data_IF_430182614681
#
_entry.id   IF_430182614681
#
_cell.length_a   1.000
_cell.length_b   1.000
_cell.length_c   1.000
_cell.angle_alpha   90.00
_cell.angle_beta   90.00
_cell.angle_gamma   90.00
#
_symmetry.space_group_name_H-M   'P 1'
#
loop_
_entity.id
_entity.type
_entity.pdbx_description
1 polymer ?
#
# COMPACT_ATOMS: atom_id res chain seq x y z
N UNK A 1 -46.19 -25.70 25.76
CA UNK A 1 -45.33 -26.09 24.20
C UNK A 1 -45.39 -25.27 23.41
N UNK A 2 -44.12 -24.19 23.54
CA UNK A 2 -44.11 -23.14 22.45
C UNK A 2 -43.01 -23.26 21.31
N UNK A 3 -43.06 -23.77 19.95
CA UNK A 3 -42.43 -23.84 19.08
C UNK A 3 -41.86 -23.55 19.04
N UNK A 4 -39.95 -23.59 19.17
CA UNK A 4 -39.26 -22.40 18.84
C UNK A 4 -38.99 -22.25 17.16
N UNK A 5 -39.25 -20.98 16.61
CA UNK A 5 -38.82 -20.67 15.06
C UNK A 5 -38.03 -20.43 15.14
N UNK A 6 -36.97 -21.55 14.51
CA UNK A 6 -35.33 -21.56 13.86
C UNK A 6 -35.88 -20.62 12.64
N UNK A 7 -35.24 -19.30 13.48
CA UNK A 7 -34.11 -18.00 12.42
C UNK A 7 -33.06 -18.47 11.57
N UNK A 8 -33.93 -18.30 10.51
CA UNK A 8 -32.85 -18.64 9.17
C UNK A 8 -31.66 -17.36 9.12
N UNK A 9 -30.57 -17.80 9.14
CA UNK A 9 -29.01 -17.66 9.21
C UNK A 9 -29.15 -16.87 7.79
N UNK A 10 -29.59 -15.92 7.21
CA UNK A 10 -29.37 -15.61 6.08
C UNK A 10 -27.66 -15.52 6.18
N UNK A 11 -27.54 -16.80 5.24
CA UNK A 11 -26.20 -17.25 4.49
C UNK A 11 -25.92 -16.20 3.41
N UNK A 12 -25.25 -14.81 3.82
CA UNK A 12 -24.58 -13.89 2.56
C UNK A 12 -23.93 -14.74 1.59
N UNK A 13 -24.49 -14.61 0.42
CA UNK A 13 -24.25 -15.27 -0.79
C UNK A 13 -22.55 -14.78 -0.48
N UNK A 14 -21.55 -15.05 -0.31
CA UNK A 14 -20.32 -15.29 -0.61
C UNK A 14 -19.89 -14.98 -1.58
N UNK A 15 -19.86 -13.72 -2.17
CA UNK A 15 -19.12 -13.49 -3.30
C UNK A 15 -17.82 -13.36 -3.48
N UNK A 16 -16.99 -14.25 -4.40
CA UNK A 16 -16.09 -14.97 -4.87
C UNK A 16 -14.95 -13.36 -4.50
N UNK A 17 -14.11 -13.04 -3.96
CA UNK A 17 -13.23 -11.75 -4.09
C UNK A 17 -12.56 -12.19 -5.22
N UNK A 18 -12.04 -11.12 -6.35
CA UNK A 18 -11.54 -11.09 -7.64
C UNK A 18 -9.99 -11.94 -6.90
N UNK A 19 -9.57 -11.57 -5.94
CA UNK A 19 -8.49 -12.74 -5.34
C UNK A 19 -8.81 -13.98 -5.07
N UNK A 20 -10.01 -14.12 -4.56
CA UNK A 20 -10.13 -15.58 -5.23
C UNK A 20 -10.41 -16.82 -6.24
N UNK A 21 -10.81 -15.90 -7.34
CA UNK A 21 -11.28 -16.14 -8.51
C UNK A 21 -9.81 -16.26 -9.10
N UNK A 22 -8.99 -15.03 -9.24
CA UNK A 22 -7.85 -15.60 -9.54
C UNK A 22 -6.40 -16.55 -9.35
N UNK A 23 -6.64 -16.67 -7.86
CA UNK A 23 -6.50 -17.86 -7.25
C UNK A 23 -6.58 -19.07 -7.30
N UNK A 24 -7.76 -19.40 -7.72
CA UNK A 24 -8.65 -20.69 -8.48
C UNK A 24 -8.18 -20.32 -9.78
N UNK A 25 -7.93 -19.72 -10.57
CA UNK A 25 -7.67 -19.80 -11.83
C UNK A 25 -6.03 -19.81 -12.24
N UNK A 26 -5.51 -18.83 -11.29
CA UNK A 26 -3.90 -19.11 -10.92
C UNK A 26 -3.45 -20.75 -11.02
N UNK A 27 -4.27 -21.92 -10.07
CA UNK A 27 -4.10 -22.68 -9.81
C UNK A 27 -4.36 -23.87 -10.53
N UNK A 28 -5.53 -23.31 -11.30
CA UNK A 28 -5.85 -24.10 -12.79
C UNK A 28 -5.58 -24.44 -13.89
N UNK A 29 -4.32 -23.26 -13.92
CA UNK A 29 -3.69 -22.88 -14.95
C UNK A 29 -2.68 -21.88 -15.19
N UNK A 30 -1.71 -21.82 -14.01
CA UNK A 30 -0.57 -21.00 -13.90
C UNK A 30 -0.02 -20.45 -15.08
N UNK A 31 0.75 -20.88 -16.14
CA UNK A 31 0.91 -20.42 -17.12
C UNK A 31 0.29 -19.26 -18.46
N UNK A 32 -1.20 -19.08 -18.26
CA UNK A 32 -2.41 -18.58 -18.94
C UNK A 32 -2.42 -17.62 -18.21
N UNK A 33 -2.09 -17.62 -16.55
CA UNK A 33 -2.63 -16.59 -16.14
C UNK A 33 -1.65 -15.49 -15.86
N UNK A 34 -0.92 -15.53 -16.47
CA UNK A 34 0.42 -14.30 -16.26
C UNK A 34 0.16 -13.04 -17.68
N UNK A 35 -0.17 -13.24 -19.05
CA UNK A 35 0.03 -12.12 -19.44
C UNK A 35 -1.56 -11.48 -20.23
N UNK A 36 -2.90 -12.19 -19.52
CA UNK A 36 -3.88 -11.35 -19.71
C UNK A 36 -4.22 -11.22 -18.28
N UNK A 37 -4.10 -11.47 -17.57
CA UNK A 37 -3.77 -10.97 -15.85
C UNK A 37 -2.84 -9.57 -15.43
N UNK A 38 -1.39 -9.57 -15.90
CA UNK A 38 -0.88 -8.60 -16.05
C UNK A 38 -1.69 -6.76 -15.87
N UNK A 39 -2.23 -6.97 -17.48
CA UNK A 39 -3.01 -5.72 -16.99
C UNK A 39 -4.23 -4.92 -16.69
N UNK A 40 -5.43 -6.11 -17.33
CA UNK A 40 -6.51 -6.14 -16.24
C UNK A 40 -6.56 -5.95 -15.19
N UNK A 41 -5.78 -6.73 -14.39
CA UNK A 41 -5.80 -6.87 -12.94
C UNK A 41 -5.47 -5.72 -12.27
N UNK A 42 -4.95 -5.14 -12.46
CA UNK A 42 -4.32 -3.75 -12.05
C UNK A 42 -5.84 -2.57 -11.60
N UNK A 43 -5.71 -2.10 -13.39
CA UNK A 43 -7.31 -1.84 -13.22
C UNK A 43 -8.47 -2.00 -12.49
N UNK A 44 -8.61 -3.90 -12.60
CA UNK A 44 -9.34 -4.07 -11.58
C UNK A 44 -9.37 -3.67 -10.13
N UNK A 45 -7.34 -3.95 -9.73
CA UNK A 45 -7.23 -4.14 -8.38
C UNK A 45 -7.48 -2.62 -7.65
N UNK A 46 -7.43 -1.48 -8.78
CA UNK A 46 -7.62 0.06 -8.19
C UNK A 46 -8.81 0.57 -7.91
N UNK A 47 -9.84 -0.04 -9.30
CA UNK A 47 -11.39 -0.33 -9.17
C UNK A 47 -11.96 -1.34 -7.98
N UNK A 48 -11.58 -1.99 -7.66
CA UNK A 48 -12.05 -2.88 -6.73
C UNK A 48 -11.66 -2.33 -4.92
N UNK A 49 -10.53 -1.92 -4.93
CA UNK A 49 -10.13 -1.10 -3.50
C UNK A 49 -10.39 -0.07 -3.21
N UNK A 50 -10.77 0.82 -4.74
CA UNK A 50 -11.74 1.94 -4.84
C UNK A 50 -13.26 1.57 -4.15
N UNK A 51 -13.74 0.40 -4.48
CA UNK A 51 -15.01 0.12 -4.23
C UNK A 51 -15.12 -0.24 -2.69
N UNK A 52 -14.02 -0.93 -2.15
CA UNK A 52 -13.94 -1.61 -0.88
C UNK A 52 -14.00 0.05 0.00
N UNK A 53 -12.94 1.11 -0.36
CA UNK A 53 -12.99 2.09 0.44
C UNK A 53 -14.20 2.80 0.28
N UNK A 54 -14.85 3.07 -0.26
CA UNK A 54 -16.13 3.99 -0.64
C UNK A 54 -17.30 3.13 0.19
N UNK A 55 -17.25 1.94 0.14
CA UNK A 55 -18.12 1.30 1.02
C UNK A 55 -17.80 1.18 2.54
N UNK A 56 -16.45 1.67 2.90
CA UNK A 56 -16.25 1.66 3.70
C UNK A 56 -16.27 2.93 4.55
N UNK A 57 -16.19 3.98 3.87
CA UNK A 57 -16.63 5.09 3.57
C UNK A 57 -17.83 5.85 4.07
N UNK A 58 -18.25 5.30 3.31
CA UNK A 58 -20.01 5.18 3.75
C UNK A 58 -20.26 5.11 5.20
N UNK A 59 -20.39 4.06 5.20
CA UNK A 59 -20.52 3.27 6.05
C UNK A 59 -19.82 3.67 7.54
N UNK A 60 -19.05 4.57 7.79
CA UNK A 60 -18.07 5.35 8.78
C UNK A 60 -18.84 6.95 8.77
N UNK A 61 -19.52 7.38 7.74
CA UNK A 61 -20.17 8.45 7.62
C UNK A 61 -21.51 8.35 8.08
N UNK A 62 -22.31 6.96 8.09
CA UNK A 62 -23.49 6.92 8.66
C UNK A 62 -23.45 7.09 10.43
N UNK A 63 -22.55 6.49 10.58
CA UNK A 63 -22.42 5.91 11.69
C UNK A 63 -21.61 6.69 13.09
N UNK A 64 -21.28 8.37 12.33
CA UNK A 64 -20.02 8.63 13.27
C UNK A 64 -21.27 10.65 13.23
N UNK A 65 -20.48 11.28 14.37
CA UNK A 65 -20.89 12.61 14.76
C UNK A 65 -20.72 13.59 13.32
N UNK A 66 -21.08 14.90 13.30
CA UNK A 66 -21.18 15.92 12.80
C UNK A 66 -19.53 16.56 13.63
N UNK A 67 -18.69 16.84 12.72
CA UNK A 67 -17.49 17.89 13.61
C UNK A 67 -16.09 17.92 13.07
N UNK A 68 -15.21 18.81 13.82
CA UNK A 68 -14.24 19.28 13.41
C UNK A 68 -12.72 18.49 13.35
N UNK A 69 -12.96 16.81 12.48
CA UNK A 69 -12.24 15.85 12.40
C UNK A 69 -12.30 15.17 11.13
N UNK A 70 -11.04 14.80 10.62
CA UNK A 70 -10.84 14.03 9.43
C UNK A 70 -10.40 12.32 9.76
N UNK A 71 -11.39 11.57 9.07
CA UNK A 71 -11.06 10.28 9.02
C UNK A 71 -10.26 9.77 7.79
N UNK A 72 -8.97 9.56 7.77
CA UNK A 72 -8.41 8.68 6.15
C UNK A 72 -7.87 7.97 6.49
N UNK A 73 -7.23 7.39 5.25
CA UNK A 73 -6.33 5.43 5.67
C UNK A 73 -4.77 5.79 5.00
N UNK A 74 -4.20 5.19 5.26
CA UNK A 74 -2.53 5.24 4.76
C UNK A 74 -2.10 3.79 4.19
N UNK A 75 -0.63 3.84 4.03
CA UNK A 75 -0.12 2.56 3.70
C UNK A 75 -0.62 2.12 2.28
N UNK A 76 -1.03 0.96 2.26
CA UNK A 76 -0.91 -0.25 0.99
C UNK A 76 -3.05 0.32 0.68
N UNK A 77 -3.56 0.52 1.70
CA UNK A 77 -5.15 1.34 1.86
C UNK A 77 -5.44 2.25 0.80
N UNK A 78 -4.13 3.26 0.91
CA UNK A 78 -4.31 4.64 0.53
C UNK A 78 -3.45 4.53 -1.29
N UNK A 79 -2.69 3.34 -0.70
CA UNK A 79 -1.99 3.30 -2.59
C UNK A 79 -2.82 2.09 -3.36
N UNK A 80 -4.66 2.22 -2.78
CA UNK A 80 -5.29 1.38 -3.50
C UNK A 80 -4.82 -0.23 -4.18
N UNK A 81 -4.07 -0.58 -2.97
CA UNK A 81 -3.19 -2.12 -3.10
C UNK A 81 -3.96 -2.98 -3.05
N UNK A 82 -4.92 -3.38 -2.41
CA UNK A 82 -5.82 -4.57 -1.32
C UNK A 82 -6.96 -4.60 -2.19
N UNK A 83 -7.33 -6.40 -2.71
CA UNK A 83 -7.78 -7.02 -3.11
C UNK A 83 -8.68 -7.64 -2.34
N UNK A 84 -9.06 -7.78 -1.35
CA UNK A 84 -9.59 -7.94 -0.04
C UNK A 84 -10.06 -7.53 0.95
N UNK A 85 -10.97 -7.09 1.84
CA UNK A 85 -11.25 -6.61 2.40
C UNK A 85 -11.09 -7.67 4.00
N UNK A 86 -10.86 -9.02 4.15
CA UNK A 86 -10.76 -9.77 4.73
C UNK A 86 -9.23 -10.08 4.67
N UNK A 87 -8.26 -9.70 4.26
CA UNK A 87 -6.59 -10.13 4.30
C UNK A 87 -6.14 -9.11 4.99
N UNK A 88 -6.61 -7.82 4.86
CA UNK A 88 -5.91 -6.56 5.47
C UNK A 88 -7.27 -6.07 5.88
N UNK A 89 -7.22 -5.24 7.04
CA UNK A 89 -8.65 -4.69 7.27
C UNK A 89 -8.10 -3.30 7.19
N UNK A 90 -8.95 -2.48 6.88
CA UNK A 90 -8.59 -0.78 6.54
C UNK A 90 -7.90 -0.33 7.50
N UNK A 91 -6.78 0.64 7.82
CA UNK A 91 -6.29 1.18 8.75
C UNK A 91 -6.60 2.43 8.75
N UNK A 92 -7.31 3.08 9.89
CA UNK A 92 -8.20 3.87 10.40
C UNK A 92 -7.17 5.21 10.59
N UNK A 93 -6.92 6.54 10.23
CA UNK A 93 -6.20 7.89 10.98
C UNK A 93 -7.18 8.38 10.85
N UNK A 94 -7.48 8.50 12.36
CA UNK A 94 -8.43 10.14 12.87
C UNK A 94 -6.91 11.16 13.14
N UNK A 95 -7.62 12.39 12.04
CA UNK A 95 -6.82 13.75 12.80
C UNK A 95 -8.26 14.47 13.33
N UNK A 96 -7.68 15.46 14.12
CA UNK A 96 -8.83 16.39 14.92
C UNK A 96 -7.63 17.73 15.27
N UNK A 97 -8.33 19.10 15.26
CA UNK A 97 -7.50 19.97 15.71
C UNK A 97 -7.91 20.48 17.40
N UNK A 98 -8.75 19.31 17.97
CA UNK A 98 -9.93 19.81 18.99
C UNK A 98 -9.53 18.54 19.73
N UNK A 99 -9.93 19.00 21.21
CA UNK A 99 -10.64 17.79 22.36
C UNK A 99 -11.86 16.86 22.00
N UNK A 100 -12.66 17.08 20.99
CA UNK A 100 -13.53 16.17 20.29
C UNK A 100 -13.09 15.06 19.76
N UNK A 101 -11.34 14.48 19.49
CA UNK A 101 -10.70 13.67 19.66
C UNK A 101 -11.27 12.35 20.20
N UNK A 102 -11.36 12.16 21.29
CA UNK A 102 -11.78 11.25 22.60
C UNK A 102 -13.10 10.83 22.05
N UNK A 103 -14.39 11.33 21.51
CA UNK A 103 -15.76 10.77 21.47
C UNK A 103 -15.55 10.59 20.14
N UNK A 104 -15.33 10.95 19.05
CA UNK A 104 -15.02 10.28 17.80
C UNK A 104 -14.23 8.95 18.06
N UNK A 105 -13.25 8.66 18.23
CA UNK A 105 -12.06 7.85 18.90
C UNK A 105 -13.36 6.27 19.76
N UNK A 106 -13.54 7.08 20.83
CA UNK A 106 -14.50 5.43 21.40
C UNK A 106 -15.59 5.40 20.43
N UNK A 107 -16.25 5.87 19.66
CA UNK A 107 -17.62 5.70 18.77
C UNK A 107 -16.66 4.69 17.88
N UNK A 108 -15.66 5.02 17.06
CA UNK A 108 -14.96 4.54 16.16
C UNK A 108 -14.80 2.91 16.62
N UNK A 109 -13.93 3.08 17.89
CA UNK A 109 -13.59 1.61 18.65
C UNK A 109 -15.02 0.97 18.65
N UNK A 110 -15.95 0.88 19.47
CA UNK A 110 -17.10 0.48 19.35
C UNK A 110 -17.69 -0.06 17.69
N UNK A 111 -17.42 0.64 16.78
CA UNK A 111 -17.85 0.17 15.25
C UNK A 111 -16.87 -0.82 14.79
N UNK A 112 -15.55 -0.80 15.45
CA UNK A 112 -14.37 -0.96 14.88
C UNK A 112 -14.18 -2.56 15.46
N UNK A 113 -14.64 -2.60 17.02
CA UNK A 113 -14.90 -3.88 17.52
C UNK A 113 -15.73 -5.23 17.00
N UNK A 114 -16.85 -4.42 16.15
CA UNK A 114 -18.21 -5.45 15.97
C UNK A 114 -17.78 -5.56 14.39
N UNK A 115 -16.98 -5.03 14.15
CA UNK A 115 -16.20 -5.34 12.29
C UNK A 115 -14.64 -5.24 11.88
N UNK A 116 -14.19 -6.01 12.91
CA UNK A 116 -12.91 -6.18 12.98
C UNK A 116 -11.89 -7.20 11.64
N UNK A 117 -13.53 -7.54 10.62
CA UNK A 117 -12.72 -7.92 9.33
C UNK A 117 -12.78 -7.13 8.52
N UNK A 118 -13.58 -5.60 8.91
CA UNK A 118 -13.51 -4.20 8.05
C UNK A 118 -12.27 -3.65 8.31
N UNK A 119 -11.88 -3.15 9.95
CA UNK A 119 -11.02 -1.94 10.26
C UNK A 119 -9.62 -2.36 11.16
N UNK A 120 -8.92 -1.81 11.06
CA UNK A 120 -8.15 -2.18 11.72
C UNK A 120 -7.82 -1.48 12.87
N UNK A 121 -6.61 -1.41 13.52
CA UNK A 121 -6.23 -0.28 14.92
C UNK A 121 -6.55 1.12 14.46
N UNK A 122 -7.20 1.34 15.32
CA UNK A 122 -7.68 3.32 15.31
C UNK A 122 -5.97 3.86 15.40
N UNK A 123 -5.55 4.64 14.56
CA UNK A 123 -4.54 5.39 14.50
C UNK A 123 -4.85 6.48 15.17
N UNK A 124 -4.49 7.61 16.34
CA UNK A 124 -4.87 8.97 16.20
C UNK A 124 -3.95 9.89 16.09
N UNK A 125 -4.14 11.13 15.88
CA UNK A 125 -2.95 12.19 15.46
C UNK A 125 -3.84 13.02 15.24
N UNK A 126 -2.73 14.52 15.77
CA UNK A 126 -3.38 15.61 15.89
C UNK A 126 -2.34 16.87 15.77
N UNK A 127 -2.32 18.12 15.92
CA UNK A 127 -1.78 19.20 15.29
C UNK A 127 -0.17 19.08 16.19
N UNK A 128 0.11 18.24 17.04
CA UNK A 128 1.19 18.06 18.04
C UNK A 128 2.07 16.84 17.49
N UNK A 129 1.32 16.02 16.79
CA UNK A 129 1.66 14.69 16.55
C UNK A 129 3.04 15.05 15.07
N UNK A 130 3.99 13.86 15.55
CA UNK A 130 5.11 13.89 14.51
C UNK A 130 4.62 12.90 12.88
N UNK A 131 4.02 13.26 12.00
CA UNK A 131 3.27 12.64 11.36
C UNK A 131 4.49 11.90 9.94
N UNK A 132 6.06 12.65 10.00
CA UNK A 132 6.46 11.90 9.12
C UNK A 132 7.08 11.20 10.15
N UNK A 133 7.09 11.01 11.27
CA UNK A 133 7.16 9.45 12.29
C UNK A 133 6.70 8.14 12.57
N UNK A 134 6.76 7.01 12.54
CA UNK A 134 5.97 6.07 13.03
C UNK A 134 6.99 5.21 13.63
N UNK A 135 6.37 4.50 14.83
CA UNK A 135 7.72 3.54 15.89
C UNK A 135 9.49 4.15 15.86
N UNK A 136 9.28 5.56 16.25
CA UNK A 136 10.46 6.22 16.31
C UNK A 136 11.19 5.98 14.99
N UNK A 137 10.59 5.62 14.05
CA UNK A 137 11.62 5.98 12.97
C UNK A 137 10.73 7.05 11.84
N UNK A 138 11.67 7.95 10.74
CA UNK A 138 11.23 9.00 10.18
C UNK A 138 10.91 7.89 8.30
N UNK A 139 9.52 8.20 8.42
CA UNK A 139 8.56 7.40 7.86
C UNK A 139 7.24 8.42 7.11
N UNK A 140 7.70 9.46 5.97
CA UNK A 140 6.78 10.07 5.60
C UNK A 140 6.25 9.40 5.03
N UNK A 141 6.28 8.02 4.46
CA UNK A 141 6.12 7.28 2.91
C UNK A 141 4.55 7.58 3.48
N UNK A 142 3.79 6.75 5.22
CA UNK A 142 2.74 6.41 5.10
C UNK A 142 1.71 7.86 5.40
N UNK A 143 2.35 9.09 5.15
CA UNK A 143 1.26 10.23 5.41
C UNK A 143 0.99 11.04 3.77
N UNK A 144 1.88 10.41 2.87
CA UNK A 144 2.57 10.67 1.56
C UNK A 144 1.31 10.34 1.15
N UNK A 145 0.99 9.14 0.90
CA UNK A 145 0.36 7.85 0.74
C UNK A 145 -1.28 8.02 1.79
N UNK A 146 -1.94 9.10 1.97
CA UNK A 146 -2.98 9.26 3.23
C UNK A 146 -4.33 9.45 1.84
N UNK A 147 -5.06 8.92 2.09
CA UNK A 147 -6.65 9.27 1.13
C UNK A 147 -7.83 9.28 2.62
N UNK A 148 -8.09 10.15 2.35
CA UNK A 148 -9.32 10.81 2.90
C UNK A 148 -10.71 9.69 2.64
N UNK A 149 -11.42 9.51 3.72
CA UNK A 149 -12.38 8.51 3.48
C UNK A 149 -13.74 9.89 4.24
N UNK A 150 -13.95 10.11 5.09
CA UNK A 150 -14.80 10.88 5.82
C UNK A 150 -14.23 12.05 6.74
N UNK A 151 -15.86 12.98 7.31
CA UNK A 151 -15.34 14.03 8.16
C UNK A 151 -14.91 15.52 7.33
N UNK A 152 -14.62 16.08 7.82
CA UNK A 152 -14.28 17.40 7.70
C UNK A 152 -13.11 18.00 6.68
N UNK A 153 -13.05 17.92 5.23
CA UNK A 153 -12.42 18.26 3.92
C UNK A 153 -11.09 19.73 4.51
N UNK A 154 -11.62 20.34 5.65
CA UNK A 154 -10.32 21.22 5.94
C UNK A 154 -9.58 20.77 7.10
N UNK A 155 -9.86 20.27 7.55
CA UNK A 155 -9.31 18.78 8.83
C UNK A 155 -7.68 18.66 8.24
N UNK A 156 -8.41 17.76 6.66
CA UNK A 156 -7.71 17.01 5.88
C UNK A 156 -6.65 17.37 5.42
N UNK A 157 -7.25 18.80 4.53
CA UNK A 157 -5.73 19.78 4.03
C UNK A 157 -4.99 20.37 5.22
N UNK A 158 -5.28 20.91 6.53
CA UNK A 158 -4.28 20.90 7.65
C UNK A 158 -3.66 19.63 8.02
N UNK A 159 -3.91 18.40 7.87
CA UNK A 159 -3.10 17.36 8.11
C UNK A 159 -1.73 17.44 6.54
N UNK A 160 -2.50 17.67 5.73
CA UNK A 160 -1.46 17.60 4.22
C UNK A 160 -0.79 18.70 4.42
N UNK A 161 -0.64 19.91 5.03
CA UNK A 161 -0.35 21.28 5.39
C UNK A 161 0.77 21.19 6.33
N UNK A 162 0.69 20.48 7.78
CA UNK A 162 1.17 19.99 8.77
C UNK A 162 2.46 18.87 8.33
N UNK A 163 1.63 17.95 7.23
CA UNK A 163 2.86 17.05 7.10
C UNK A 163 4.06 17.95 5.92
N UNK A 164 3.32 18.28 4.48
CA UNK A 164 4.32 19.40 3.80
C UNK A 164 5.78 20.21 4.66
N UNK A 165 5.02 20.50 5.69
CA UNK A 165 5.65 21.61 7.08
C UNK A 165 6.74 20.66 7.52
N UNK A 166 6.33 19.21 7.81
CA UNK A 166 6.98 18.12 8.47
C UNK A 166 8.71 18.02 7.54
N UNK A 167 8.14 17.32 6.36
CA UNK A 167 8.84 17.17 5.18
C UNK A 167 10.09 18.61 5.15
N UNK A 168 9.60 19.72 4.97
CA UNK A 168 10.70 20.81 4.37
C UNK A 168 11.52 20.68 5.53
N UNK A 169 11.03 21.17 6.47
CA UNK A 169 12.18 21.66 8.11
C UNK A 169 12.38 19.95 8.82
N UNK A 170 12.18 18.76 7.86
CA UNK A 170 13.23 17.86 8.56
C UNK A 170 15.09 18.00 8.46
N UNK A 171 15.19 17.80 9.57
CA UNK A 171 16.62 18.17 9.46
C UNK A 171 17.50 17.25 8.51
N UNK A 172 18.45 17.82 7.91
CA UNK A 172 19.53 17.05 7.67
C UNK A 172 19.79 15.80 7.46
N UNK A 173 20.46 15.07 9.01
CA UNK A 173 20.45 14.13 9.75
C UNK A 173 19.07 13.14 9.89
N UNK A 174 18.20 13.87 10.05
CA UNK A 174 16.52 13.08 9.72
C UNK A 174 16.47 12.22 8.22
N UNK A 175 16.49 13.48 7.53
CA UNK A 175 16.36 13.27 6.21
C UNK A 175 17.53 11.55 5.67
N UNK A 176 18.46 12.00 6.32
CA UNK A 176 19.56 11.32 5.66
C UNK A 176 19.02 9.55 6.28
N UNK A 177 18.42 9.52 7.70
CA UNK A 177 18.31 8.51 8.07
C UNK A 177 17.16 7.72 7.23
N UNK A 178 16.09 8.64 6.70
CA UNK A 178 14.99 8.44 6.15
C UNK A 178 15.69 7.46 4.50
N UNK A 179 16.63 8.06 4.43
CA UNK A 179 17.34 7.65 2.88
C UNK A 179 18.30 6.07 2.96
N UNK A 180 18.93 6.51 4.32
CA UNK A 180 19.53 5.31 4.46
C UNK A 180 18.83 4.07 4.79
N UNK A 181 17.57 4.25 6.27
CA UNK A 181 16.77 2.81 6.07
C UNK A 181 15.98 2.31 5.42
N UNK A 182 14.86 3.03 4.42
CA UNK A 182 14.09 2.82 3.64
C UNK A 182 14.57 2.39 2.08
N UNK A 183 14.94 3.55 1.93
CA UNK A 183 15.92 3.69 0.30
C UNK A 183 16.85 3.24 0.35
N UNK A 184 17.89 3.63 0.68
CA UNK A 184 19.42 2.68 0.34
C UNK A 184 19.13 1.17 0.97
N UNK A 185 18.07 0.60 2.29
CA UNK A 185 18.23 -0.49 2.47
C UNK A 185 17.71 -1.91 1.35
N UNK A 186 16.16 -1.16 1.18
CA UNK A 186 15.14 -2.03 0.09
C UNK A 186 15.78 -2.15 -1.50
N UNK A 187 16.74 -1.26 -1.68
CA UNK A 187 16.98 -1.10 -3.02
C UNK A 187 18.90 -2.06 -2.84
N UNK A 188 19.41 -2.37 -1.87
CA UNK A 188 20.34 -2.61 -1.36
C UNK A 188 20.06 -4.33 -0.97
N UNK A 189 18.90 -4.67 -1.08
CA UNK A 189 18.29 -5.56 -1.03
C UNK A 189 17.81 -6.20 -2.57
N UNK A 190 17.42 -5.38 -3.05
CA UNK A 190 17.27 -5.98 -4.54
C UNK A 190 18.55 -6.24 -4.82
N UNK A 191 19.41 -5.55 -4.70
CA UNK A 191 21.57 -6.11 -5.20
C UNK A 191 21.78 -7.51 -4.82
N UNK A 192 21.06 -7.78 -3.72
CA UNK A 192 21.60 -9.38 -2.62
C UNK A 192 20.63 -10.53 -3.22
N UNK A 193 20.04 -10.34 -3.79
CA UNK A 193 19.11 -11.46 -4.97
C UNK A 193 19.72 -11.81 -5.93
N UNK A 194 20.34 -10.53 -6.45
CA UNK A 194 21.01 -10.71 -7.44
C UNK A 194 22.01 -11.51 -7.38
N UNK A 195 22.49 -11.38 -6.34
CA UNK A 195 24.23 -12.26 -5.25
C UNK A 195 23.81 -13.75 -5.63
N UNK A 196 23.07 -14.06 -5.79
CA UNK A 196 22.67 -15.68 -5.06
C UNK A 196 22.65 -16.14 -3.87
N UNK A 197 22.53 -15.13 -3.22
CA UNK A 197 21.61 -15.38 -1.46
C UNK A 197 20.57 -15.28 -1.31
N UNK A 198 20.32 -16.07 -0.49
CA UNK A 198 19.06 -16.81 -0.45
C UNK A 198 18.51 -15.47 0.89
N UNK A 199 17.51 -15.01 0.64
CA UNK A 199 17.25 -14.04 1.85
C UNK A 199 15.51 -13.90 1.47
N UNK A 200 15.25 -14.19 2.91
CA UNK A 200 13.80 -14.19 3.55
C UNK A 200 12.56 -14.64 2.56
N UNK A 201 12.26 -13.98 1.68
CA UNK A 201 11.00 -14.40 1.04
C UNK A 201 11.00 -14.69 -0.23
N UNK A 202 12.33 -14.54 -1.13
CA UNK A 202 12.11 -14.61 -2.57
C UNK A 202 13.40 -15.26 -2.58
N UNK A 203 13.72 -16.40 -3.72
CA UNK A 203 14.74 -17.28 -3.54
C UNK A 203 14.35 -17.52 -5.24
N UNK A 204 15.38 -16.70 -6.07
CA UNK A 204 15.17 -16.37 -7.49
C UNK A 204 16.12 -17.80 -8.22
N UNK A 205 16.81 -18.21 -7.15
CA UNK A 205 17.60 -19.12 -8.00
C UNK A 205 16.71 -20.31 -8.05
N UNK A 206 15.88 -20.60 -6.94
CA UNK A 206 15.01 -21.83 -6.54
C UNK A 206 13.62 -21.36 -7.57
N UNK A 207 13.23 -20.51 -7.78
CA UNK A 207 11.82 -19.73 -8.29
C UNK A 207 11.51 -20.42 -7.11
N UNK A 208 11.05 -19.84 -5.64
CA UNK A 208 10.36 -19.55 -4.63
C UNK A 208 10.02 -18.97 -4.03
N UNK A 209 8.75 -18.83 -3.80
CA UNK A 209 8.23 -17.19 -2.91
C UNK A 209 7.36 -17.68 -1.64
N UNK A 210 7.98 -17.06 -0.44
CA UNK A 210 7.73 -17.40 0.83
C UNK A 210 6.92 -15.96 1.40
N UNK A 211 5.45 -16.55 1.90
CA UNK A 211 4.72 -15.80 2.59
C UNK A 211 4.36 -16.40 4.19
N UNK A 212 4.34 -15.39 5.23
CA UNK A 212 4.27 -16.03 7.04
C UNK A 212 3.55 -14.78 7.03
N UNK A 213 2.05 -14.69 7.51
CA UNK A 213 1.10 -13.73 7.68
C UNK A 213 2.30 -13.04 9.37
N UNK A 214 2.94 -13.62 9.53
CA UNK A 214 3.55 -13.33 11.23
C UNK A 214 5.07 -13.01 11.28
N UNK A 215 5.73 -13.29 10.05
CA UNK A 215 7.17 -13.36 10.09
C UNK A 215 6.90 -11.59 9.09
N UNK A 216 7.52 -10.68 9.64
CA UNK A 216 7.76 -9.46 8.87
C UNK A 216 8.89 -9.67 7.57
N UNK A 217 9.72 -10.69 7.39
CA UNK A 217 10.92 -11.17 6.37
C UNK A 217 9.92 -11.48 5.55
N UNK A 218 9.26 -12.70 5.54
CA UNK A 218 8.27 -13.57 4.83
C UNK A 218 7.39 -12.95 4.41
N UNK A 219 7.41 -12.08 3.45
CA UNK A 219 6.07 -11.49 2.54
C UNK A 219 5.88 -11.21 1.30
N UNK A 220 6.19 -12.20 0.98
CA UNK A 220 6.62 -12.59 -0.46
C UNK A 220 7.10 -11.46 -1.48
N UNK A 221 6.71 -10.80 -2.56
CA UNK A 221 7.60 -10.02 -3.32
C UNK A 221 7.53 -8.33 -2.23
N UNK A 222 6.81 -8.86 -1.16
CA UNK A 222 6.80 -7.20 -0.63
C UNK A 222 7.61 -5.96 -0.34
N UNK A 223 8.74 -6.77 0.32
CA UNK A 223 10.02 -6.29 1.12
C UNK A 223 11.19 -6.07 0.00
N UNK A 224 11.26 -7.42 -0.78
CA UNK A 224 12.31 -7.60 -1.53
C UNK A 224 12.07 -6.51 -2.81
N UNK A 225 10.61 -6.46 -3.53
CA UNK A 225 10.61 -6.12 -4.52
C UNK A 225 9.57 -4.39 -4.79
N UNK A 226 8.61 -5.03 -4.54
CA UNK A 226 7.72 -3.85 -4.04
C UNK A 226 7.60 -2.75 -3.31
N UNK A 227 9.00 -2.84 -2.39
CA UNK A 227 9.11 -1.00 -1.00
C UNK A 227 10.09 -0.58 -2.00
N UNK A 228 10.93 -1.36 -2.78
CA UNK A 228 11.78 -0.89 -3.44
C UNK A 228 11.53 0.21 -4.65
N UNK A 229 10.45 -0.14 -5.09
CA UNK A 229 9.73 1.04 -5.87
C UNK A 229 9.12 2.12 -5.13
N UNK A 230 7.93 1.45 -4.51
CA UNK A 230 7.33 2.83 -3.53
C UNK A 230 8.09 3.68 -2.80
N UNK A 231 9.39 3.41 -2.08
CA UNK A 231 10.56 4.19 -1.64
C UNK A 231 11.55 5.33 -2.39
N UNK A 232 11.30 4.74 -3.28
CA UNK A 232 12.84 5.44 -4.34
C UNK A 232 11.58 6.70 -5.21
N UNK A 233 10.05 6.18 -5.50
CA UNK A 233 9.49 7.13 -5.73
C UNK A 233 9.02 8.16 -4.98
N UNK A 234 8.48 7.33 -3.11
CA UNK A 234 8.42 8.55 -2.52
C UNK A 234 10.05 9.45 -1.92
N UNK A 235 10.74 9.06 -2.04
CA UNK A 235 12.26 9.95 -2.55
C UNK A 235 12.50 10.94 -3.01
N UNK A 236 11.37 10.86 -4.20
CA UNK A 236 11.54 11.70 -5.26
C UNK A 236 10.47 12.73 -4.80
N UNK A 237 9.15 12.40 -4.44
CA UNK A 237 8.37 13.16 -3.69
C UNK A 237 9.04 13.91 -2.68
N UNK A 238 9.42 13.62 -2.13
CA UNK A 238 9.89 13.88 -0.48
C UNK A 238 11.30 15.16 -0.82
N UNK A 239 12.14 14.73 -2.05
CA UNK A 239 13.26 15.66 -2.71
C UNK A 239 12.52 16.87 -3.51
N UNK A 240 11.69 16.78 -3.86
CA UNK A 240 10.70 17.68 -4.78
C UNK A 240 10.05 18.68 -3.74
N UNK A 241 9.52 18.05 -2.72
CA UNK A 241 8.50 18.63 -1.64
C UNK A 241 9.78 20.15 -0.43
N UNK A 242 11.02 19.08 -0.44
CA UNK A 242 12.39 19.66 0.09
C UNK A 242 12.98 21.02 -0.29
N UNK A 243 12.58 20.76 -1.88
CA UNK A 243 13.53 21.29 -3.00
C UNK A 243 12.35 22.76 -3.14
N UNK A 244 12.63 23.13 -4.08
CA UNK A 244 12.44 24.64 -4.20
C UNK A 244 10.79 24.78 -4.49
N UNK A 245 9.89 24.13 -4.07
CA UNK A 245 8.12 24.51 -4.21
C UNK A 245 7.96 25.29 -2.80
N UNK A 246 7.29 26.31 -3.43
CA UNK A 246 6.44 26.98 -2.36
C UNK A 246 5.80 25.85 -1.42
N UNK A 247 5.10 26.13 0.10
CA UNK A 247 4.10 25.23 0.69
C UNK A 247 3.07 25.38 0.14
N UNK A 248 2.11 25.83 -1.13
CA UNK A 248 1.31 26.70 -1.94
C UNK A 248 1.46 25.52 -3.16
N UNK A 249 2.73 25.42 -3.33
CA UNK A 249 2.96 24.54 -4.65
C UNK A 249 2.93 23.01 -4.32
N UNK A 250 3.51 22.85 -2.91
CA UNK A 250 3.64 21.38 -2.49
C UNK A 250 2.50 21.06 -1.89
N UNK A 251 1.75 21.54 -1.79
CA UNK A 251 0.32 21.01 -1.55
C UNK A 251 -0.79 20.76 -2.70
N UNK A 252 -0.59 21.85 -3.40
CA UNK A 252 -1.19 21.57 -5.13
C UNK A 252 -0.49 20.29 -5.25
N UNK A 253 0.78 20.00 -5.97
CA UNK A 253 1.30 18.66 -6.20
C UNK A 253 0.55 17.47 -5.09
N UNK A 254 1.00 17.72 -4.07
CA UNK A 254 0.22 16.51 -3.01
C UNK A 254 -1.17 16.46 -3.06
N UNK A 255 -2.24 16.89 -3.45
CA UNK A 255 -3.35 17.15 -3.61
C UNK A 255 -3.96 16.75 -5.07
N UNK A 256 -2.89 16.49 -6.11
CA UNK A 256 -2.94 16.23 -7.59
C UNK A 256 -2.50 14.33 -7.85
N UNK A 257 -2.14 14.49 -7.19
CA UNK A 257 -1.00 13.08 -6.88
C UNK A 257 -1.72 11.94 -6.36
N UNK A 258 -1.67 11.11 -7.53
CA UNK A 258 -2.81 9.69 -8.14
C UNK A 258 -2.46 8.69 -6.65
N UNK A 259 -3.38 8.12 -6.67
CA UNK A 259 -2.91 7.56 -5.20
C UNK A 259 -2.35 5.80 -6.00
N UNK A 260 -2.92 5.30 -6.71
CA UNK A 260 -2.07 4.04 -7.28
C UNK A 260 -0.49 4.39 -8.17
N UNK A 261 0.37 3.28 -7.77
CA UNK A 261 1.52 3.57 -8.34
C UNK A 261 1.86 4.06 -9.56
N UNK A 262 0.99 2.86 -10.37
CA UNK A 262 1.06 3.22 -12.03
C UNK A 262 1.20 4.97 -12.37
N UNK A 263 -0.13 5.20 -12.17
CA UNK A 263 -0.58 6.55 -11.83
C UNK A 263 0.58 7.43 -11.67
N UNK A 264 1.07 7.19 -10.53
CA UNK A 264 1.97 8.04 -9.43
C UNK A 264 3.06 8.28 -10.38
N UNK A 265 3.75 6.99 -11.23
CA UNK A 265 5.20 6.81 -12.24
C UNK A 265 4.52 7.96 -13.15
N UNK A 266 3.32 8.19 -13.94
CA UNK A 266 2.94 8.75 -15.36
C UNK A 266 3.23 10.18 -14.42
N UNK A 267 2.21 10.50 -13.53
CA UNK A 267 2.15 11.72 -12.93
C UNK A 267 3.63 12.41 -12.48
N UNK A 268 5.05 11.78 -12.01
CA UNK A 268 5.78 11.57 -11.82
C UNK A 268 6.80 12.06 -12.82
N UNK A 269 6.00 11.80 -14.50
CA UNK A 269 7.33 11.70 -15.32
C UNK A 269 6.72 13.06 -16.15
N UNK A 270 5.53 13.01 -16.05
CA UNK A 270 4.58 14.49 -16.42
C UNK A 270 5.72 15.84 -15.80
N UNK A 271 5.54 15.75 -14.56
CA UNK A 271 6.33 16.58 -13.95
C UNK A 271 7.75 16.95 -14.25
N UNK A 272 8.22 15.93 -14.71
CA UNK A 272 9.34 15.45 -14.90
C UNK A 272 10.36 15.27 -13.97
N UNK A 273 10.24 14.72 -13.48
CA UNK A 273 10.77 14.16 -11.61
C UNK A 273 11.40 12.83 -12.33
N UNK A 274 11.01 12.16 -13.27
CA UNK A 274 11.46 10.47 -13.69
C UNK A 274 12.05 11.17 -15.27
N UNK A 275 13.03 12.16 -15.64
CA UNK A 275 13.66 12.37 -16.54
C UNK A 275 15.01 11.43 -17.30
N UNK A 276 15.34 11.06 -16.43
CA UNK A 276 16.46 9.68 -16.39
C UNK A 276 15.99 8.86 -16.79
N UNK A 277 15.21 8.03 -17.06
CA UNK A 277 14.29 6.88 -17.04
C UNK A 277 13.29 7.41 -18.61
N UNK A 278 13.96 6.45 -19.45
CA UNK A 278 13.27 5.89 -20.76
C UNK A 278 11.60 5.87 -20.46
N UNK A 279 10.99 6.05 -21.29
CA UNK A 279 9.12 5.77 -21.84
C UNK A 279 9.28 3.92 -21.46
N UNK A 280 9.94 3.55 -22.20
CA UNK A 280 10.27 1.95 -22.08
C UNK A 280 10.84 1.53 -20.82
N UNK A 281 11.46 1.92 -20.05
CA UNK A 281 12.24 1.59 -18.54
C UNK A 281 10.77 2.51 -17.69
N UNK A 282 9.63 2.77 -18.08
CA UNK A 282 8.77 3.57 -17.15
C UNK A 282 7.72 2.71 -17.27
N UNK A 283 7.24 1.68 -18.70
CA UNK A 283 6.11 0.97 -19.01
C UNK A 283 6.96 -0.38 -17.97
N UNK A 284 8.29 -0.85 -17.98
CA UNK A 284 9.11 -1.87 -17.58
C UNK A 284 9.03 -1.76 -16.29
N UNK A 285 8.93 -0.81 -15.35
CA UNK A 285 8.71 -0.32 -13.67
C UNK A 285 7.55 -0.68 -13.29
N UNK A 286 6.90 0.00 -14.25
CA UNK A 286 5.16 -0.69 -14.01
C UNK A 286 4.81 -2.29 -14.42
N UNK A 287 5.02 -2.82 -15.04
CA UNK A 287 5.40 -4.16 -15.25
C UNK A 287 5.34 -4.52 -14.09
N UNK A 288 6.94 -4.26 -13.65
CA UNK A 288 7.85 -4.58 -12.48
C UNK A 288 6.71 -4.59 -11.19
N UNK A 289 6.19 -3.50 -11.09
CA UNK A 289 5.67 -3.07 -9.41
C UNK A 289 4.37 -3.99 -10.05
N UNK A 290 3.43 -4.20 -11.04
CA UNK A 290 2.20 -5.25 -10.77
C UNK A 290 2.32 -6.69 -10.27
N UNK A 291 3.89 -7.12 -11.28
CA UNK A 291 4.24 -8.18 -10.83
C UNK A 291 4.37 -8.66 -9.16
N UNK A 292 4.92 -7.82 -8.82
CA UNK A 292 5.49 -7.92 -7.80
C UNK A 292 4.16 -7.56 -6.71
N UNK A 293 3.12 -7.37 -6.99
CA UNK A 293 2.02 -6.68 -6.80
C UNK A 293 0.80 -8.07 -6.34
N UNK A 294 1.37 -8.81 -7.46
CA UNK A 294 -0.16 -10.07 -7.69
C UNK A 294 0.72 -10.99 -7.06
N UNK A 295 1.82 -11.32 -6.92
CA UNK A 295 2.54 -12.33 -6.43
C UNK A 295 2.17 -12.07 -4.51
N UNK A 296 2.30 -10.98 -4.15
CA UNK A 296 1.89 -10.93 -2.86
C UNK A 296 0.66 -10.92 -2.72
N UNK A 297 -0.28 -10.72 -3.32
CA UNK A 297 -1.98 -11.55 -3.25
C UNK A 297 -1.98 -12.64 -3.51
N UNK A 298 -1.79 -13.63 -4.49
CA UNK A 298 -1.44 -14.99 -4.44
C UNK A 298 -1.72 -14.79 -3.22
N UNK A 299 -0.08 -14.94 -2.50
CA UNK A 299 0.19 -15.60 -1.55
C UNK A 299 -0.52 -15.52 -0.12
N UNK A 300 -0.58 -13.82 0.11
CA UNK A 300 -2.08 -13.51 0.90
C UNK A 300 -3.12 -14.27 0.80
N UNK A 301 -3.92 -14.46 -0.39
CA UNK A 301 -4.87 -15.42 -0.33
C UNK A 301 -4.56 -17.10 0.10
N UNK A 302 -3.92 -17.29 -0.80
CA UNK A 302 -3.59 -18.62 0.00
C UNK A 302 -2.97 -19.14 1.55
N UNK A 303 -2.39 -17.78 1.92
CA UNK A 303 -2.60 -17.74 3.30
C UNK A 303 -3.72 -17.71 3.95
N UNK A 304 -4.59 -16.95 3.77
CA UNK A 304 -5.53 -17.03 4.47
C UNK A 304 -6.51 -17.95 4.53
N UNK A 305 -6.88 -19.07 3.15
CA UNK A 305 -7.36 -19.33 2.87
C UNK A 305 -6.99 -21.15 3.63
N UNK A 306 -5.72 -21.07 3.69
CA UNK A 306 -5.20 -22.37 4.62
C UNK A 306 -4.45 -22.55 5.65
N UNK A 307 -4.40 -20.96 6.16
CA UNK A 307 -4.11 -20.25 7.70
C UNK A 307 -2.91 -20.67 8.20
N UNK A 308 -1.87 -21.61 7.45
CA UNK A 308 -0.62 -21.68 7.14
C UNK A 308 0.42 -20.83 6.49
N UNK A 309 2.33 -20.52 6.61
CA UNK A 309 2.84 -20.98 5.85
C UNK A 309 2.87 -20.84 4.62
N UNK A 310 2.98 -20.25 3.27
CA UNK A 310 3.07 -20.42 2.13
C UNK A 310 3.99 -20.61 1.37
N UNK A 311 4.66 -21.17 0.74
CA UNK A 311 5.26 -21.60 -0.24
C UNK A 311 4.86 -21.79 -1.89
N UNK A 312 5.14 -20.45 -2.79
CA UNK A 312 4.88 -20.75 -3.93
C UNK A 312 6.04 -21.58 -4.79
N UNK A 313 5.96 -22.53 -5.73
CA UNK A 313 7.28 -22.83 -6.52
C UNK A 313 6.56 -22.47 -8.05
N UNK A 314 7.73 -21.45 -8.84
CA UNK A 314 7.67 -21.17 -9.96
C UNK A 314 8.03 -22.14 -11.07
N UNK A 315 7.84 -22.63 -12.01
CA UNK A 315 8.50 -22.91 -13.39
C UNK A 315 9.50 -21.92 -13.75
N UNK A 316 10.69 -22.94 -14.68
CA UNK A 316 11.77 -22.02 -15.35
C UNK A 316 11.07 -20.52 -15.86
N UNK A 317 10.46 -20.57 -16.47
CA UNK A 317 9.72 -19.35 -17.26
C UNK A 317 9.90 -18.57 -16.67
N UNK A 318 8.45 -18.59 -15.50
CA UNK A 318 8.06 -17.94 -14.52
C UNK A 318 9.39 -17.08 -13.84
N UNK A 319 9.99 -18.16 -13.03
CA UNK A 319 11.05 -17.85 -12.66
C UNK A 319 12.23 -16.98 -13.43
N UNK A 320 12.28 -17.69 -14.40
CA UNK A 320 13.76 -16.28 -15.34
C UNK A 320 12.70 -15.13 -15.55
N UNK A 321 11.46 -15.16 -15.85
CA UNK A 321 11.06 -13.56 -15.90
C UNK A 321 11.05 -12.68 -14.47
N UNK A 322 10.87 -13.34 -13.47
CA UNK A 322 10.73 -12.86 -12.15
C UNK A 322 12.02 -12.35 -11.88
N UNK A 323 13.27 -12.99 -12.38
CA UNK A 323 14.56 -12.72 -12.31
C UNK A 323 15.16 -11.48 -13.40
N UNK A 324 14.76 -11.26 -14.46
CA UNK A 324 14.93 -10.11 -15.35
C UNK A 324 13.94 -9.16 -14.70
N UNK A 325 13.13 -9.21 -13.97
CA UNK A 325 12.07 -7.98 -13.72
C UNK A 325 13.15 -7.40 -12.44
N UNK A 326 13.43 -8.42 -11.44
CA UNK A 326 14.39 -7.76 -10.64
C UNK A 326 15.83 -7.09 -11.07
N UNK A 327 16.28 -7.58 -12.27
CA UNK A 327 17.77 -7.03 -12.28
C UNK A 327 17.01 -5.34 -13.13
N UNK A 328 16.20 -5.33 -13.88
CA UNK A 328 15.47 -4.59 -14.92
C UNK A 328 15.49 -3.00 -13.73
N UNK A 329 14.38 -3.55 -12.61
CA UNK A 329 14.08 -2.63 -11.80
C UNK A 329 15.05 -2.40 -11.08
N UNK A 330 16.05 -2.71 -10.62
CA UNK A 330 17.47 -2.64 -9.96
C UNK A 330 18.20 -1.35 -10.69
N UNK A 331 18.13 -1.80 -12.17
CA UNK A 331 19.15 -0.72 -13.01
C UNK A 331 18.07 0.70 -13.46
N UNK A 332 17.18 0.65 -13.73
CA UNK A 332 15.87 1.39 -13.51
C UNK A 332 15.89 2.22 -11.97
N UNK A 333 15.78 2.04 -11.18
CA UNK A 333 16.21 2.50 -9.27
C UNK A 333 17.20 3.02 -9.54
N UNK A 334 18.53 3.01 -9.96
CA UNK A 334 19.81 3.83 -9.81
C UNK A 334 19.79 4.40 -10.79
N UNK A 335 19.19 5.10 -11.81
CA UNK A 335 19.68 5.90 -12.62
C UNK A 335 17.86 7.21 -12.24
N UNK A 336 16.90 6.57 -11.39
CA UNK A 336 16.42 7.69 -10.44
C UNK A 336 16.87 8.09 -9.09
N UNK A 337 17.81 9.54 -9.43
CA UNK A 337 18.08 10.22 -8.56
C UNK A 337 17.39 10.59 -6.80
#
# INVERSE_FOLDING_TARGET
MATRSSSISSSSDKIPTLAALSTKKFYESPEKATDSFRVKHLDLCSTFAQSILDRKAHLLSQNLLEGSYCIFTTGSDGRLEKLSDRESPVELVVYSSDNLHKEVISKLQELVKDRKDFFQVIESKNKNSKLCETLEKIIPTRGLHSRFLTGNKSEYESYLKELISQIKNMSIKDYATFKKDFVRFSISSLNKYNSNKLIDAVDLKNGLIFFDGKNFRKKATKYSHLRSIQYKLDKVICDHIRGKLSEKESFEFLTKMPANINDLIDFLSANKLLDKISVAEKETLKKAYNLSLMYLHIAQNLYVAMNTPIEIKLDESQSKELQDNFDATYKILQKIQ
#
